data_IF_022969911331
#
_entry.id   IF_022969911331
#
_cell.length_a   1.000
_cell.length_b   1.000
_cell.length_c   1.000
_cell.angle_alpha   90.00
_cell.angle_beta   90.00
_cell.angle_gamma   90.00
#
_symmetry.space_group_name_H-M   'P 1'
#
loop_
_entity.id
_entity.type
_entity.pdbx_description
1 polymer ?
#
# COMPACT_ATOMS: atom_id res chain seq x y z
N UNK A 1 12.83 -21.30 0.45
CA UNK A 1 13.42 -20.33 -0.88
C UNK A 1 13.44 -18.99 -0.23
N UNK A 2 14.84 -18.24 -0.40
CA UNK A 2 15.15 -16.93 -0.29
C UNK A 2 14.55 -16.40 -1.26
N UNK A 3 13.88 -15.17 -0.97
CA UNK A 3 12.73 -14.48 -1.52
C UNK A 3 14.33 -13.03 -2.21
N UNK A 4 14.23 -13.00 -3.91
CA UNK A 4 14.65 -12.03 -4.22
C UNK A 4 14.16 -10.85 -4.62
N UNK A 5 14.29 -9.33 -4.02
CA UNK A 5 13.62 -8.59 -4.72
C UNK A 5 13.54 -7.97 -6.18
N UNK A 6 14.06 -8.19 -6.51
CA UNK A 6 15.11 -8.35 -8.19
C UNK A 6 14.52 -9.02 -8.84
N UNK A 7 13.71 -10.01 -8.61
CA UNK A 7 13.18 -11.18 -9.39
C UNK A 7 11.68 -10.93 -9.97
N UNK A 8 11.30 -9.40 -9.35
CA UNK A 8 9.52 -8.95 -9.70
C UNK A 8 9.18 -8.02 -10.74
N UNK A 9 8.17 -8.53 -11.37
CA UNK A 9 8.36 -7.80 -12.85
C UNK A 9 7.71 -6.64 -12.45
N UNK A 10 8.53 -5.53 -12.45
CA UNK A 10 8.85 -3.64 -11.99
C UNK A 10 7.95 -3.30 -13.93
N UNK A 11 7.43 -2.87 -13.99
CA UNK A 11 7.00 -1.60 -15.10
C UNK A 11 8.28 -0.96 -15.81
N UNK A 12 8.29 0.16 -16.81
CA UNK A 12 9.07 0.32 -17.60
C UNK A 12 9.83 1.26 -16.69
N UNK A 13 9.00 1.66 -15.90
CA UNK A 13 9.14 2.99 -14.62
C UNK A 13 10.28 2.50 -13.41
N UNK A 14 10.27 1.33 -13.41
CA UNK A 14 11.40 0.12 -12.19
C UNK A 14 10.05 0.16 -11.18
N UNK A 15 8.77 0.37 -11.68
CA UNK A 15 7.62 0.31 -10.25
C UNK A 15 7.20 -0.76 -10.46
N UNK A 16 6.66 -1.33 -9.08
CA UNK A 16 5.48 -2.92 -9.05
C UNK A 16 3.97 -1.59 -8.10
N UNK A 17 2.87 -2.25 -8.75
CA UNK A 17 1.80 -1.64 -7.38
C UNK A 17 1.81 -2.83 -5.94
N UNK A 18 1.54 -1.94 -5.25
CA UNK A 18 1.13 -2.18 -3.71
C UNK A 18 0.00 -2.55 -3.15
N UNK A 19 -0.90 -3.41 -3.23
CA UNK A 19 -2.14 -3.33 -2.36
C UNK A 19 -1.83 -3.38 -1.26
N UNK A 20 -2.53 -2.50 -0.30
CA UNK A 20 -2.43 -2.29 1.70
C UNK A 20 -3.59 -3.47 1.78
N UNK A 21 -3.72 -4.12 3.19
CA UNK A 21 -4.79 -4.88 3.71
C UNK A 21 -4.29 -5.23 4.93
N UNK A 22 -5.47 -4.70 5.41
CA UNK A 22 -5.35 -4.82 6.92
C UNK A 22 -5.70 -6.14 7.52
N UNK A 23 -4.62 -6.36 8.41
CA UNK A 23 -4.78 -7.53 8.54
C UNK A 23 -5.64 -8.79 9.71
N UNK A 24 -6.30 -7.74 10.20
CA UNK A 24 -7.69 -7.84 11.27
C UNK A 24 -8.77 -8.02 10.56
N UNK A 25 -9.43 -7.46 9.94
CA UNK A 25 -10.46 -7.05 9.08
C UNK A 25 -10.65 -7.68 7.77
N UNK A 26 -9.66 -7.52 7.23
CA UNK A 26 -9.55 -7.84 5.38
C UNK A 26 -9.98 -7.01 4.19
N UNK A 27 -9.92 -5.68 4.95
CA UNK A 27 -10.35 -4.30 4.16
C UNK A 27 -9.04 -3.82 3.20
N UNK A 28 -9.76 -3.93 2.36
CA UNK A 28 -8.71 -3.52 1.42
C UNK A 28 -8.49 -1.74 1.56
N UNK A 29 -7.09 -1.26 1.81
CA UNK A 29 -7.16 -0.18 2.44
C UNK A 29 -6.30 0.95 1.42
N UNK A 30 -5.83 0.91 0.22
CA UNK A 30 -4.98 1.75 -0.56
C UNK A 30 -4.41 0.86 -1.46
N UNK A 31 -4.15 1.70 -2.93
CA UNK A 31 -2.72 0.91 -3.49
C UNK A 31 -1.89 1.98 -3.82
N UNK A 32 -0.30 1.74 -3.54
CA UNK A 32 0.66 3.27 -4.20
C UNK A 32 1.47 1.88 -4.99
N UNK A 33 2.75 2.41 -5.33
CA UNK A 33 4.48 2.04 -6.08
C UNK A 33 5.20 1.86 -5.09
N UNK A 34 6.03 0.84 -5.54
CA UNK A 34 7.00 0.48 -4.82
C UNK A 34 8.34 0.30 -5.52
N UNK A 35 9.52 1.13 -5.60
CA UNK A 35 10.32 0.62 -6.67
C UNK A 35 11.10 -0.65 -5.78
N UNK A 36 12.09 -1.38 -6.15
CA UNK A 36 13.01 -2.78 -5.85
C UNK A 36 13.93 -2.22 -4.48
N UNK A 37 14.42 -0.95 -4.21
CA UNK A 37 14.61 -0.13 -2.93
C UNK A 37 13.48 -0.12 -1.89
N UNK A 38 12.35 0.39 -2.21
CA UNK A 38 11.08 0.57 -1.42
C UNK A 38 10.69 -1.27 -0.70
N UNK A 39 10.45 -2.07 -1.77
CA UNK A 39 10.18 -3.33 -1.24
C UNK A 39 11.40 -3.74 0.05
N UNK A 40 12.52 -4.22 -0.77
CA UNK A 40 13.68 -4.04 0.58
C UNK A 40 13.83 -3.45 1.49
N UNK A 41 13.30 -1.92 1.76
CA UNK A 41 13.12 -1.37 2.86
C UNK A 41 11.98 -1.77 3.67
N UNK A 42 10.82 -2.15 3.38
CA UNK A 42 9.61 -2.81 3.59
C UNK A 42 10.14 -3.71 4.52
N UNK A 43 10.65 -5.09 3.61
CA UNK A 43 11.19 -5.78 4.45
C UNK A 43 11.92 -5.57 5.61
N UNK A 44 12.99 -5.24 5.34
CA UNK A 44 13.96 -4.49 6.42
C UNK A 44 13.35 -4.29 7.70
N UNK A 45 12.58 -2.93 7.35
CA UNK A 45 11.82 -2.22 8.69
C UNK A 45 10.94 -2.76 9.28
N UNK A 46 9.95 -3.64 8.54
CA UNK A 46 8.53 -3.89 8.93
C UNK A 46 7.65 -2.73 8.58
N UNK A 47 8.08 -2.03 8.18
CA UNK A 47 7.11 -0.69 8.03
C UNK A 47 7.14 -0.52 6.51
N UNK A 48 6.10 -0.62 5.96
CA UNK A 48 5.45 -0.08 4.65
C UNK A 48 5.89 1.39 3.83
N UNK A 49 7.18 1.12 3.02
CA UNK A 49 7.84 2.11 2.44
C UNK A 49 7.46 1.94 0.69
N UNK A 50 7.07 3.09 0.57
CA UNK A 50 6.43 2.98 -1.11
C UNK A 50 7.56 4.09 -1.73
N UNK A 51 7.05 4.68 -2.73
CA UNK A 51 8.17 5.36 -4.10
C UNK A 51 7.10 6.12 -4.01
N UNK A 52 6.94 7.38 -3.93
CA UNK A 52 6.45 8.44 -4.34
C UNK A 52 6.77 8.92 -6.37
N UNK A 53 5.76 8.85 -6.88
CA UNK A 53 6.84 9.07 -8.45
C UNK A 53 6.35 10.73 -8.45
N UNK A 54 5.50 11.28 -7.86
CA UNK A 54 5.52 12.85 -7.90
C UNK A 54 6.99 13.49 -7.36
N UNK A 55 7.54 13.25 -6.69
CA UNK A 55 8.38 14.04 -5.69
C UNK A 55 9.64 13.12 -6.03
N UNK A 56 9.92 12.05 -6.51
CA UNK A 56 10.94 10.50 -6.91
C UNK A 56 11.46 10.52 -5.35
N UNK A 57 10.61 10.50 -4.64
CA UNK A 57 11.53 9.67 -2.91
C UNK A 57 10.52 8.83 -2.24
N UNK A 58 11.20 8.04 -1.67
CA UNK A 58 10.77 7.29 -0.58
C UNK A 58 9.66 7.67 0.52
N UNK A 59 8.51 7.21 0.47
CA UNK A 59 7.55 7.69 1.40
C UNK A 59 7.21 6.28 2.25
N UNK A 60 7.54 6.30 3.67
CA UNK A 60 7.54 5.58 5.13
C UNK A 60 6.00 5.89 5.27
N UNK A 61 4.68 5.01 5.50
CA UNK A 61 3.57 5.09 5.34
C UNK A 61 3.41 5.93 6.84
N UNK A 62 2.63 6.65 7.49
CA UNK A 62 2.78 7.24 8.77
C UNK A 62 3.66 7.80 9.01
N UNK A 63 5.10 8.63 8.54
CA UNK A 63 6.17 9.11 9.02
C UNK A 63 5.61 10.04 9.96
N UNK A 64 4.70 11.10 8.84
CA UNK A 64 4.30 12.56 9.68
C UNK A 64 3.02 12.19 10.55
N UNK A 65 1.88 11.72 9.91
CA UNK A 65 0.94 11.92 10.27
C UNK A 65 0.97 10.42 11.29
N UNK A 66 1.32 9.52 11.96
CA UNK A 66 1.16 8.87 13.05
C UNK A 66 0.17 7.38 12.18
N UNK A 67 -0.40 7.79 11.07
CA UNK A 67 -1.05 6.34 10.49
C UNK A 67 -0.07 5.10 9.58
N UNK A 68 0.50 4.67 10.74
CA UNK A 68 1.51 3.87 10.40
C UNK A 68 0.96 2.35 9.78
N UNK A 69 1.83 1.80 9.03
CA UNK A 69 1.36 0.45 8.23
C UNK A 69 2.60 -0.48 8.58
N UNK A 70 2.23 -1.08 9.91
CA UNK A 70 2.85 -2.38 10.30
C UNK A 70 2.97 -3.75 9.31
N UNK A 71 4.32 -4.24 9.31
CA UNK A 71 3.99 -5.45 8.03
C UNK A 71 4.00 -6.63 8.30
N UNK A 72 2.99 -7.23 8.42
CA UNK A 72 2.70 -8.51 9.09
C UNK A 72 3.13 -9.51 7.77
N UNK A 73 2.83 -9.61 6.77
CA UNK A 73 2.74 -10.33 5.39
C UNK A 73 3.13 -9.83 4.43
N UNK A 74 3.64 -10.24 3.47
CA UNK A 74 3.91 -9.45 2.28
C UNK A 74 4.09 -10.85 1.26
N UNK A 75 2.91 -10.67 0.10
CA UNK A 75 2.67 -11.38 -0.67
C UNK A 75 2.85 -11.18 -2.08
N UNK A 76 3.48 -11.90 -3.05
CA UNK A 76 3.53 -11.93 -4.50
C UNK A 76 1.81 -12.07 -4.95
N UNK A 77 1.95 -11.62 -6.39
CA UNK A 77 0.59 -12.54 -6.79
C UNK A 77 1.43 -13.88 -7.67
N UNK A 78 0.36 -14.16 -8.48
CA UNK A 78 0.82 -15.65 -9.57
C UNK A 78 1.63 -15.12 -10.42
N UNK A 79 1.69 -14.07 -11.14
CA UNK A 79 2.78 -14.06 -12.18
C UNK A 79 4.03 -12.50 -11.57
N UNK A 80 3.85 -12.53 -10.32
CA UNK A 80 5.12 -11.63 -9.45
C UNK A 80 4.83 -10.07 -10.13
N UNK A 81 3.83 -9.36 -10.31
CA UNK A 81 3.65 -8.07 -11.04
C UNK A 81 3.14 -6.76 -10.38
N UNK A 82 2.57 -7.34 -8.62
CA UNK A 82 1.81 -7.07 -7.84
C UNK A 82 2.18 -7.53 -6.75
N UNK A 83 2.29 -6.43 -5.63
CA UNK A 83 2.43 -7.24 -4.23
C UNK A 83 1.29 -7.06 -3.00
N UNK A 84 0.89 -7.76 -2.17
CA UNK A 84 -0.56 -7.46 -1.54
C UNK A 84 0.44 -7.61 -0.13
N UNK A 85 0.40 -6.08 0.89
CA UNK A 85 0.71 -5.77 1.77
C UNK A 85 0.12 -5.95 3.10
N UNK A 86 0.08 -7.17 3.80
CA UNK A 86 -0.72 -7.31 4.68
C UNK A 86 -0.28 -6.96 6.07
N UNK A 87 -1.13 -5.55 6.51
CA UNK A 87 -0.68 -4.96 7.67
C UNK A 87 -1.25 -4.97 8.33
N UNK A 88 -0.45 -4.31 10.04
CA UNK A 88 -1.39 -3.80 10.67
C UNK A 88 -1.39 -1.92 11.07
N UNK A 89 -2.57 -1.54 10.08
CA UNK A 89 -3.47 0.12 10.35
C UNK A 89 -3.26 0.66 11.46
N UNK A 90 -2.76 1.83 11.48
CA UNK A 90 -3.17 2.77 12.71
C UNK A 90 -3.57 3.74 12.84
N UNK A 91 -5.09 3.93 12.10
CA UNK A 91 -5.18 5.46 11.88
C UNK A 91 -6.39 4.78 10.88
N UNK A 92 -6.44 6.09 9.64
CA UNK A 92 -6.94 6.23 8.37
C UNK A 92 -5.96 6.07 7.68
N UNK A 93 -5.65 4.87 6.33
CA UNK A 93 -4.75 4.69 5.36
C UNK A 93 -5.01 5.92 4.57
N UNK A 94 -5.95 6.58 4.41
CA UNK A 94 -6.30 7.58 3.02
C UNK A 94 -5.74 8.88 3.90
N UNK A 95 -5.10 9.88 2.95
CA UNK A 95 -4.50 11.19 2.96
C UNK A 95 -5.95 12.37 3.59
N UNK A 96 -7.09 11.61 3.32
CA UNK A 96 -8.40 11.92 3.48
C UNK A 96 -9.42 12.05 4.86
N UNK A 97 -8.36 11.32 5.57
CA UNK A 97 -9.03 10.83 6.94
C UNK A 97 -9.93 9.61 6.92
N UNK A 98 -9.71 9.05 5.94
CA UNK A 98 -11.05 7.87 5.52
C UNK A 98 -10.19 6.77 6.10
N UNK A 99 -11.00 5.38 6.65
CA UNK A 99 -9.88 4.42 6.72
C UNK A 99 -9.30 4.06 5.56
N UNK A 100 -9.84 3.81 4.37
CA UNK A 100 -9.31 3.37 3.35
C UNK A 100 -9.43 4.26 1.88
N UNK A 101 -9.41 3.84 0.95
CA UNK A 101 -8.70 4.82 -0.63
C UNK A 101 -9.87 4.58 -1.14
N UNK A 102 -10.84 3.61 -1.19
CA UNK A 102 -11.84 3.11 -2.29
C UNK A 102 -13.13 3.46 -1.14
N UNK A 103 -13.05 4.72 -0.84
CA UNK A 103 -15.00 5.55 -0.46
C UNK A 103 -15.59 5.99 -1.11
N UNK A 104 -15.57 5.91 -2.38
CA UNK A 104 -16.58 6.37 -3.69
C UNK A 104 -16.65 4.71 -4.55
N UNK A 105 -18.33 4.83 -4.53
CA UNK A 105 -18.89 3.93 -5.37
C UNK A 105 -19.30 4.49 -6.59
N UNK A 106 -19.39 3.46 -7.69
CA UNK A 106 -19.36 4.20 -9.22
C UNK A 106 -20.62 3.09 -9.93
N UNK A 107 -21.05 2.01 -9.06
CA UNK A 107 -21.87 0.88 -9.60
C UNK A 107 -22.81 1.26 -10.43
N UNK A 108 -23.69 2.37 -10.26
CA UNK A 108 -25.01 2.84 -11.15
C UNK A 108 -24.50 3.75 -12.04
N UNK A 109 -23.03 4.32 -12.31
CA UNK A 109 -23.01 5.26 -12.92
C UNK A 109 -22.81 6.51 -12.23
N UNK A 110 -23.11 6.36 -11.04
CA UNK A 110 -23.31 7.65 -10.09
C UNK A 110 -22.42 7.42 -9.05
N UNK A 111 -21.35 8.34 -8.55
CA UNK A 111 -20.74 8.41 -7.49
C UNK A 111 -22.04 8.75 -6.31
N UNK A 112 -21.24 7.39 -5.15
CA UNK A 112 -21.45 7.53 -4.22
C UNK A 112 -20.71 6.98 -2.82
N UNK A 113 -20.72 8.39 -2.36
CA UNK A 113 -19.79 8.01 -0.74
C UNK A 113 -19.95 7.41 -0.20
N UNK A 114 -19.18 6.04 0.62
CA UNK A 114 -19.51 5.08 1.11
C UNK A 114 -19.21 5.36 2.81
N UNK A 115 -18.06 6.16 2.89
CA UNK A 115 -17.66 6.01 4.13
C UNK A 115 -17.48 8.06 4.79
N UNK A 116 -16.90 8.39 5.73
CA UNK A 116 -17.07 9.78 6.15
C UNK A 116 -15.46 9.69 6.64
N UNK A 117 -14.98 10.68 6.67
CA UNK A 117 -13.35 10.93 7.08
C UNK A 117 -13.68 10.35 8.84
N UNK A 118 -12.31 9.96 9.30
CA UNK A 118 -12.53 9.30 10.74
C UNK A 118 -12.06 10.77 11.77
N UNK A 119 -12.24 11.55 11.78
CA UNK A 119 -12.07 12.54 13.05
C UNK A 119 -11.99 13.83 12.24
#
# INVERSE_FOLDING_TARGET
MTFDPTTLKYNDAGLIPAIAQDATTGEVLMMAWMNVDAVKKTLETRRVTYWSRSRQSFWIKGETSGHTQELVDLRLDCDRDCLLAVVNQVGAACHTGRHNCFYTSVLDGTEVELMKPLG
#
